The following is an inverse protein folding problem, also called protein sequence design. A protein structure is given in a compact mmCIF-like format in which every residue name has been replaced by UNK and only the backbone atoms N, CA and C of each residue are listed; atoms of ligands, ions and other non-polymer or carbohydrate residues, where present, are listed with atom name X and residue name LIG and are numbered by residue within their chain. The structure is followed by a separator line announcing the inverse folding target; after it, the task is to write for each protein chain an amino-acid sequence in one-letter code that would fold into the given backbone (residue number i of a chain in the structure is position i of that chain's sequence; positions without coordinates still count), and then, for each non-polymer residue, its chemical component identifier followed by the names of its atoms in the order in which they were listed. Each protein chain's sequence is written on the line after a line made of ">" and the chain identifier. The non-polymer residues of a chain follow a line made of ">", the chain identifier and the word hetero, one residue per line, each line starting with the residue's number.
data_IF_033166385359
#
_entry.id   IF_033166385359
#
_cell.length_a   1.000
_cell.length_b   1.000
_cell.length_c   1.000
_cell.angle_alpha   90.00
_cell.angle_beta   90.00
_cell.angle_gamma   90.00
#
_symmetry.space_group_name_H-M   'P 1'
#
loop_
_entity.id
_entity.type
_entity.pdbx_description
1 polymer ?
#
# COMPACT_ATOMS: atom_id res chain seq x y z
N UNK A 1 -11.62 5.38 -18.51
CA UNK A 1 -11.08 6.62 -19.56
C UNK A 1 -9.56 7.32 -18.95
N UNK A 2 -8.73 7.11 -19.57
CA UNK A 2 -7.51 7.63 -19.03
C UNK A 2 -7.00 8.84 -19.65
N UNK A 3 -6.60 9.66 -18.85
CA UNK A 3 -6.02 11.59 -19.36
C UNK A 3 -4.63 11.82 -19.39
N UNK A 4 -4.28 12.68 -20.24
CA UNK A 4 -2.73 12.67 -20.02
C UNK A 4 -2.82 14.27 -20.19
N UNK A 5 -2.33 15.47 -19.51
CA UNK A 5 -2.42 16.69 -20.12
C UNK A 5 -3.75 16.93 -20.31
N UNK A 6 -4.58 16.59 -19.98
CA UNK A 6 -6.40 16.82 -20.17
C UNK A 6 -6.97 16.23 -21.56
N UNK A 7 -5.94 15.71 -22.35
CA UNK A 7 -5.88 14.76 -23.18
C UNK A 7 -6.34 13.64 -23.33
N UNK A 8 -7.33 12.48 -23.92
CA UNK A 8 -8.34 11.19 -23.80
C UNK A 8 -6.98 10.43 -24.17
N UNK A 9 -6.17 9.50 -23.57
CA UNK A 9 -5.43 8.36 -23.79
C UNK A 9 -6.15 7.79 -24.45
N UNK A 10 -5.30 7.55 -26.04
CA UNK A 10 -6.69 6.41 -27.05
C UNK A 10 -5.62 5.95 -27.48
N UNK A 11 -4.95 4.29 -27.38
CA UNK A 11 -4.62 3.57 -28.03
C UNK A 11 -4.70 2.01 -27.77
N UNK A 12 -5.15 1.22 -28.76
CA UNK A 12 -5.61 -0.43 -28.67
C UNK A 12 -5.12 -0.89 -28.03
N UNK A 13 -5.23 -1.90 -26.71
CA UNK A 13 -5.23 -2.61 -25.75
C UNK A 13 -3.83 -2.54 -25.08
N UNK A 14 -3.74 -2.23 -23.59
CA UNK A 14 -2.85 -2.10 -22.89
C UNK A 14 -1.58 -1.30 -22.36
N UNK A 15 -1.87 -0.27 -23.01
CA UNK A 15 -0.40 0.76 -23.45
C UNK A 15 0.26 1.38 -22.29
N UNK A 16 0.66 0.37 -21.21
CA UNK A 16 1.57 0.46 -20.33
C UNK A 16 2.77 1.14 -20.98
N UNK A 17 3.37 0.78 -21.78
CA UNK A 17 4.45 1.10 -22.50
C UNK A 17 4.64 2.48 -22.82
N UNK A 18 3.24 2.96 -24.00
CA UNK A 18 3.27 4.31 -24.37
C UNK A 18 2.81 5.54 -23.42
N UNK A 19 1.99 4.90 -22.01
CA UNK A 19 2.07 5.53 -20.96
C UNK A 19 3.10 6.16 -20.20
N UNK A 20 4.41 5.25 -20.02
CA UNK A 20 5.70 5.68 -19.77
C UNK A 20 6.62 6.26 -20.53
N UNK A 21 6.03 6.14 -21.95
CA UNK A 21 7.08 7.33 -22.60
C UNK A 21 5.95 8.56 -23.30
N UNK A 22 5.26 8.70 -22.46
CA UNK A 22 4.59 10.41 -22.83
C UNK A 22 5.20 11.09 -22.21
N UNK A 23 5.41 12.06 -22.90
CA UNK A 23 6.56 13.16 -21.92
C UNK A 23 6.71 13.66 -20.34
N UNK A 24 4.92 14.42 -20.76
CA UNK A 24 4.77 15.19 -19.59
C UNK A 24 4.65 13.80 -18.54
N UNK A 25 4.40 12.77 -17.98
CA UNK A 25 4.60 11.52 -17.72
C UNK A 25 5.80 11.53 -16.90
N UNK A 26 6.66 11.75 -17.97
CA UNK A 26 8.40 11.26 -17.95
C UNK A 26 8.82 12.59 -17.12
N UNK A 27 8.57 13.62 -17.50
CA UNK A 27 9.22 15.42 -16.69
C UNK A 27 8.40 14.98 -15.01
N UNK A 28 6.87 14.71 -14.76
CA UNK A 28 6.48 14.66 -13.37
C UNK A 28 7.22 13.66 -12.77
N UNK A 29 7.98 12.33 -13.29
CA UNK A 29 8.78 11.33 -12.71
C UNK A 29 10.11 12.29 -12.30
N UNK A 30 10.70 12.49 -13.31
CA UNK A 30 11.88 13.21 -12.96
C UNK A 30 12.06 13.83 -11.97
N UNK A 31 10.66 15.06 -11.86
CA UNK A 31 10.35 15.83 -11.09
C UNK A 31 10.07 15.62 -9.31
N UNK A 32 8.96 14.17 -9.63
CA UNK A 32 9.37 13.81 -8.22
C UNK A 32 10.31 13.24 -7.76
N UNK A 33 11.15 12.61 -8.39
CA UNK A 33 12.59 11.65 -8.30
C UNK A 33 13.94 12.90 -7.69
N UNK A 34 13.20 14.11 -8.12
CA UNK A 34 13.98 15.34 -7.97
C UNK A 34 14.27 16.11 -6.71
N UNK A 35 12.69 15.47 -5.69
CA UNK A 35 12.07 16.08 -4.33
C UNK A 35 12.96 15.33 -3.32
N UNK A 36 13.44 15.95 -2.60
CA UNK A 36 14.04 15.67 -1.29
C UNK A 36 12.81 14.32 -0.80
N UNK A 37 13.80 13.36 0.03
CA UNK A 37 12.85 12.60 0.69
C UNK A 37 12.35 13.03 2.04
N UNK A 38 11.44 12.93 2.77
CA UNK A 38 10.89 13.36 3.66
C UNK A 38 10.99 12.29 4.45
N UNK A 39 11.90 12.16 5.85
CA UNK A 39 11.46 11.32 6.34
C UNK A 39 10.42 11.55 7.38
N UNK A 40 9.58 10.25 8.18
CA UNK A 40 8.34 10.89 9.25
C UNK A 40 8.85 10.21 10.35
N UNK A 41 8.76 10.65 11.56
CA UNK A 41 8.48 9.96 12.49
C UNK A 41 7.44 10.10 13.26
N UNK A 42 7.10 9.12 14.42
CA UNK A 42 5.89 10.01 15.47
C UNK A 42 5.97 10.86 15.39
N UNK A 43 6.55 11.67 15.80
CA UNK A 43 5.82 13.34 16.57
C UNK A 43 5.34 14.15 15.00
N UNK A 44 6.16 13.64 13.90
CA UNK A 44 5.73 14.45 12.49
C UNK A 44 4.07 14.03 12.60
N UNK A 45 4.54 12.59 12.40
CA UNK A 45 2.84 11.78 12.10
C UNK A 45 1.60 12.11 13.01
N UNK A 46 1.98 12.64 14.38
CA UNK A 46 1.00 13.07 15.12
C UNK A 46 0.60 14.34 14.62
N UNK A 47 1.49 15.18 14.54
CA UNK A 47 1.34 16.49 14.40
C UNK A 47 0.21 17.04 13.18
N UNK A 48 0.72 16.08 11.88
CA UNK A 48 -0.09 15.91 10.82
C UNK A 48 -1.20 15.67 10.52
N UNK A 49 -1.57 14.50 11.56
CA UNK A 49 -2.66 13.65 11.38
C UNK A 49 -2.14 12.72 10.46
N UNK A 50 -1.02 12.15 9.93
CA UNK A 50 -0.87 11.71 8.73
C UNK A 50 -1.93 10.05 9.22
N UNK A 51 -1.92 9.27 8.06
CA UNK A 51 -2.67 7.78 7.50
C UNK A 51 -1.48 7.25 7.14
N UNK A 52 -1.10 6.14 7.57
CA UNK A 52 0.25 5.62 6.90
C UNK A 52 -0.86 3.78 6.53
N UNK A 53 -0.35 3.68 5.63
CA UNK A 53 -0.82 2.46 5.33
C UNK A 53 -0.04 1.21 4.98
N UNK A 54 -0.10 -0.25 5.15
CA UNK A 54 0.96 -0.98 5.07
C UNK A 54 0.85 -1.49 3.70
N UNK A 55 1.54 -2.83 3.16
CA UNK A 55 1.52 -3.42 1.83
C UNK A 55 -0.13 -3.65 1.98
N UNK A 56 -1.14 -4.37 0.68
CA UNK A 56 -1.86 -4.76 0.77
C UNK A 56 -3.28 -3.85 1.81
N UNK A 57 -3.07 -2.95 2.01
CA UNK A 57 -4.06 -2.18 2.71
C UNK A 57 -4.54 -0.89 1.48
N UNK A 58 -5.49 -0.25 2.03
CA UNK A 58 -5.89 0.76 1.78
C UNK A 58 -6.58 1.88 2.49
N UNK A 59 -6.64 3.11 2.61
CA UNK A 59 -7.31 4.00 2.86
C UNK A 59 -8.10 5.41 2.21
N UNK A 60 -9.02 6.02 2.41
CA UNK A 60 -9.80 6.99 2.05
C UNK A 60 -9.85 8.28 3.24
N UNK A 61 -9.19 9.31 2.97
CA UNK A 61 -8.81 10.43 3.47
C UNK A 61 -9.25 11.47 3.24
N UNK A 62 -10.21 12.14 4.19
CA UNK A 62 -11.48 13.48 3.61
C UNK A 62 -9.96 14.52 4.66
N UNK A 63 -9.68 15.32 3.08
CA UNK A 63 -8.65 16.42 3.19
C UNK A 63 -9.13 17.31 4.40
N UNK A 64 -10.41 17.36 5.14
CA UNK A 64 -10.62 18.29 6.33
C UNK A 64 -10.37 17.55 7.58
N UNK A 65 -9.50 16.15 7.77
CA UNK A 65 -9.63 15.67 8.65
C UNK A 65 -7.96 15.14 8.93
N UNK A 66 -7.32 14.45 7.38
CA UNK A 66 -6.09 14.01 7.41
C UNK A 66 -5.43 15.06 6.78
N UNK A 67 -3.97 15.99 7.26
CA UNK A 67 -3.54 16.22 6.01
C UNK A 67 -2.74 15.60 5.55
N UNK A 68 -1.88 14.32 5.86
CA UNK A 68 -1.34 13.45 5.10
C UNK A 68 -1.71 12.10 4.97
N UNK A 69 -1.65 11.23 3.67
CA UNK A 69 -1.40 9.97 4.15
C UNK A 69 -0.42 9.23 3.30
N UNK A 70 0.11 8.25 3.55
CA UNK A 70 1.54 7.59 2.91
C UNK A 70 1.80 6.51 2.85
N UNK A 71 2.77 5.56 2.69
CA UNK A 71 3.41 4.18 2.66
C UNK A 71 4.56 4.33 2.51
N UNK A 72 5.67 3.11 2.36
CA UNK A 72 6.78 2.99 2.88
C UNK A 72 7.29 1.35 2.51
N UNK A 73 8.70 1.15 2.28
CA UNK A 73 8.24 -0.43 2.07
C UNK A 73 8.40 -0.91 0.91
N UNK A 74 7.66 0.15 -0.68
CA UNK A 74 7.65 -0.33 -1.76
C UNK A 74 8.75 -1.09 -2.36
N UNK A 75 8.60 -2.61 -2.51
CA UNK A 75 9.54 -3.13 -3.51
C UNK A 75 9.12 -3.41 -5.03
N UNK A 76 8.75 -4.65 -5.28
CA UNK A 76 7.97 -5.11 -6.32
C UNK A 76 6.20 -4.23 -6.48
N UNK A 77 5.93 -3.99 -4.89
CA UNK A 77 4.34 -3.57 -5.07
C UNK A 77 4.25 -1.53 -5.48
N UNK A 78 3.70 -1.65 -5.27
CA UNK A 78 2.87 -0.07 -6.01
C UNK A 78 2.18 0.44 -5.38
N UNK A 79 2.05 1.79 -4.81
CA UNK A 79 1.21 2.71 -4.56
C UNK A 79 0.22 2.93 -5.50
N UNK A 80 -0.69 3.05 -5.82
CA UNK A 80 -2.01 4.18 -6.56
C UNK A 80 -2.61 4.71 -5.60
N UNK A 81 -2.61 6.27 -5.66
CA UNK A 81 -3.60 7.18 -5.16
C UNK A 81 -4.58 7.57 -6.44
N UNK A 82 -5.73 7.74 -5.85
CA UNK A 82 -6.94 8.28 -6.84
C UNK A 82 -7.31 9.54 -5.79
N UNK A 83 -7.51 10.63 -6.60
CA UNK A 83 -7.54 11.84 -5.68
C UNK A 83 -8.63 12.56 -6.21
N UNK A 84 -10.43 12.51 -5.76
CA UNK A 84 -11.29 13.29 -6.42
C UNK A 84 -10.98 14.72 -7.00
N UNK A 85 -11.04 15.72 -7.68
CA UNK A 85 -10.43 16.71 -8.04
C UNK A 85 -11.08 18.06 -7.35
N UNK A 86 -12.83 17.48 -7.50
CA UNK A 86 -13.60 18.90 -6.97
C UNK A 86 -13.46 18.79 -4.85
N UNK A 87 -13.21 18.36 -4.16
CA UNK A 87 -13.64 18.02 -2.97
C UNK A 87 -12.10 17.37 -2.59
N UNK A 88 -11.41 17.09 -3.12
CA UNK A 88 -9.68 16.47 -2.60
C UNK A 88 -9.95 15.12 -2.08
N UNK A 89 -11.13 14.49 -1.89
CA UNK A 89 -11.44 13.16 -1.53
C UNK A 89 -10.36 12.23 -2.02
N UNK A 90 -9.34 11.62 -1.12
CA UNK A 90 -7.75 11.01 -1.63
C UNK A 90 -7.82 9.61 -1.03
N UNK A 91 -7.82 8.26 -2.18
CA UNK A 91 -7.97 7.26 -1.77
C UNK A 91 -6.29 6.69 -2.08
N UNK A 92 -5.57 6.18 -0.77
CA UNK A 92 -4.12 5.52 -1.40
C UNK A 92 -4.46 4.09 -0.90
N UNK A 93 -3.57 3.50 -1.88
CA UNK A 93 -3.28 1.81 -1.84
C UNK A 93 -1.97 1.45 -1.96
N UNK A 94 -1.87 0.42 -1.04
CA UNK A 94 -0.28 -0.37 -1.58
C UNK A 94 -0.73 -1.61 -2.02
N UNK A 95 -0.67 -1.78 -3.17
CA UNK A 95 -1.06 -3.03 -3.95
C UNK A 95 0.43 -3.72 -4.50
N UNK A 96 0.03 -5.02 -3.91
CA UNK A 96 1.53 -5.93 -4.11
C UNK A 96 0.98 -7.50 -4.88
N UNK A 97 -0.22 -7.27 -5.05
CA UNK A 97 -0.42 -8.27 -6.22
C UNK A 97 -1.30 -7.96 -7.34
N UNK A 98 -1.58 -8.66 -8.71
CA UNK A 98 -2.42 -8.55 -9.99
C UNK A 98 -3.77 -8.94 -9.23
N UNK A 99 -3.63 -9.86 -8.42
CA UNK A 99 -5.05 -10.54 -7.72
C UNK A 99 -6.06 -9.66 -7.11
N UNK A 100 -5.62 -8.23 -6.50
CA UNK A 100 -6.24 -7.44 -5.73
C UNK A 100 -6.68 -6.49 -6.38
N UNK A 101 -6.00 -5.98 -7.26
CA UNK A 101 -6.35 -5.00 -8.13
C UNK A 101 -7.81 -4.48 -8.68
N UNK A 102 -8.65 -5.56 -9.10
CA UNK A 102 -10.07 -5.19 -9.50
C UNK A 102 -10.91 -4.64 -8.43
N UNK A 103 -10.60 -5.43 -7.54
CA UNK A 103 -11.88 -5.22 -6.14
C UNK A 103 -10.90 -3.98 -5.16
N UNK A 104 -9.60 -4.35 -5.51
CA UNK A 104 -9.10 -2.85 -4.43
C UNK A 104 -9.31 -1.35 -5.03
N UNK A 105 -9.33 -1.37 -6.34
CA UNK A 105 -10.03 -0.24 -7.23
C UNK A 105 -11.48 0.03 -7.17
N UNK A 106 -11.94 -0.76 -6.82
CA UNK A 106 -13.69 -0.36 -6.80
C UNK A 106 -14.00 -0.45 -5.46
N UNK A 107 -13.33 -1.06 -4.25
CA UNK A 107 -12.94 -0.11 -3.27
C UNK A 107 -12.91 0.97 -2.70
N UNK A 108 -11.92 1.80 -3.45
CA UNK A 108 -11.35 3.12 -3.46
C UNK A 108 -12.33 3.84 -3.86
N UNK A 109 -12.60 3.52 -5.03
CA UNK A 109 -13.87 4.34 -5.97
C UNK A 109 -15.02 4.63 -5.44
N UNK A 110 -15.24 3.74 -4.36
CA UNK A 110 -16.44 3.48 -3.48
C UNK A 110 -17.13 4.53 -2.83
N UNK A 111 -15.88 5.35 -2.30
CA UNK A 111 -15.28 6.30 -1.23
C UNK A 111 -14.79 7.79 -1.68
N UNK A 112 -13.95 7.77 -3.07
CA UNK A 112 -13.78 8.94 -3.56
C UNK A 112 -14.57 9.42 -4.93
N UNK A 113 -15.34 8.64 -5.00
CA UNK A 113 -16.33 9.39 -6.05
C UNK A 113 -17.54 9.00 -6.08
N UNK A 114 -18.94 10.26 -6.39
CA UNK A 114 -19.93 9.63 -6.13
C UNK A 114 -20.16 8.70 -7.52
N UNK A 115 -21.63 8.28 -7.98
CA UNK A 115 -21.67 7.33 -8.95
C UNK A 115 -21.63 7.93 -9.80
N UNK A 116 -21.33 9.31 -9.98
CA UNK A 116 -21.61 10.17 -11.52
C UNK A 116 -20.17 9.60 -12.20
N UNK A 117 -20.55 9.44 -13.55
CA UNK A 117 -19.21 9.40 -14.38
C UNK A 117 -18.81 10.43 -15.14
N UNK A 118 -19.23 11.61 -14.35
CA UNK A 118 -18.48 12.56 -14.91
C UNK A 118 -17.25 13.33 -13.84
N UNK A 119 -16.92 12.56 -12.57
CA UNK A 119 -15.85 12.88 -11.29
C UNK A 119 -14.61 12.98 -12.11
N UNK A 120 -14.18 13.79 -12.19
CA UNK A 120 -12.56 13.77 -12.80
C UNK A 120 -11.48 13.66 -11.50
N UNK A 121 -11.02 12.52 -11.61
CA UNK A 121 -9.93 11.66 -10.32
C UNK A 121 -8.53 11.89 -10.95
N UNK A 122 -8.00 12.81 -10.55
CA UNK A 122 -6.42 12.45 -10.42
C UNK A 122 -5.55 11.44 -9.95
N UNK A 123 -4.69 11.42 -10.88
CA UNK A 123 -4.10 9.38 -10.03
C UNK A 123 -2.15 9.44 -10.26
N UNK A 124 -1.79 8.84 -9.25
CA UNK A 124 -0.58 8.60 -8.99
C UNK A 124 0.02 7.24 -8.91
N UNK A 125 0.91 6.80 -9.58
CA UNK A 125 1.30 5.42 -9.22
C UNK A 125 3.28 5.58 -9.45
N UNK A 126 3.15 5.04 -8.07
CA UNK A 126 4.62 5.33 -7.37
C UNK A 126 4.78 3.57 -7.28
N UNK A 127 6.78 3.45 -6.93
CA UNK A 127 6.87 1.72 -6.55
C UNK A 127 7.10 1.15 -8.10
N UNK A 128 7.01 0.00 -7.55
CA UNK A 128 7.93 -1.45 -8.43
C UNK A 128 9.64 -0.74 -9.46
N UNK A 129 9.45 -2.01 -9.82
CA UNK A 129 11.05 -1.81 -10.37
C UNK A 129 11.14 -2.45 -11.28
N UNK A 130 11.82 -2.83 -12.40
CA UNK A 130 12.24 -3.31 -13.39
C UNK A 130 13.17 -5.03 -12.95
N UNK A 131 12.35 -5.43 -11.96
CA UNK A 131 12.23 -7.07 -11.02
C UNK A 131 12.78 -7.69 -11.97
N UNK A 132 12.33 -8.26 -12.83
CA UNK A 132 12.38 -9.35 -13.74
C UNK A 132 14.35 -9.44 -13.82
N UNK A 133 14.70 -10.79 -13.44
CA UNK A 133 16.02 -11.27 -13.69
C UNK A 133 16.01 -11.45 -15.45
N UNK A 134 17.44 -10.83 -15.37
CA UNK A 134 18.01 -11.30 -17.44
C UNK A 134 17.87 -12.44 -16.95
N UNK A 135 17.68 -13.45 -18.11
CA UNK A 135 17.06 -14.77 -18.42
C UNK A 135 19.05 -15.41 -18.16
N UNK A 136 19.34 -16.03 -17.11
CA UNK A 136 20.21 -17.01 -17.67
C UNK A 136 19.68 -18.27 -18.09
N UNK A 137 19.68 -18.65 -19.33
CA UNK A 137 18.81 -20.12 -19.56
C UNK A 137 19.08 -21.24 -18.89
N UNK A 138 17.44 -21.37 -18.69
CA UNK A 138 17.04 -22.88 -18.70
C UNK A 138 15.60 -23.57 -18.41
N UNK A 139 14.82 -24.28 -19.10
CA UNK A 139 13.87 -24.80 -19.26
C UNK A 139 12.90 -24.75 -18.27
N UNK A 140 11.83 -24.29 -19.58
CA UNK A 140 10.13 -25.05 -19.10
C UNK A 140 9.66 -25.16 -17.67
N UNK A 141 9.53 -23.93 -16.89
CA UNK A 141 8.39 -23.91 -15.73
C UNK A 141 7.87 -22.31 -15.67
N UNK A 142 7.12 -21.68 -16.25
CA UNK A 142 6.15 -20.71 -16.15
C UNK A 142 6.38 -19.25 -16.36
N UNK A 143 5.96 -18.46 -17.71
CA UNK A 143 5.95 -17.42 -18.18
C UNK A 143 5.74 -16.24 -17.33
N UNK A 144 5.12 -16.50 -16.19
CA UNK A 144 5.08 -15.30 -14.95
C UNK A 144 6.30 -15.25 -13.96
N UNK A 145 7.22 -16.03 -14.22
CA UNK A 145 8.81 -15.63 -13.40
C UNK A 145 9.58 -14.81 -14.63
N UNK A 146 8.96 -14.82 -15.98
CA UNK A 146 10.23 -14.01 -16.92
C UNK A 146 10.33 -12.55 -16.57
N UNK A 147 9.14 -12.30 -16.02
CA UNK A 147 8.39 -10.70 -16.42
C UNK A 147 8.71 -10.02 -15.09
N UNK A 148 9.34 -10.39 -13.97
CA UNK A 148 8.76 -9.88 -12.54
C UNK A 148 7.66 -9.86 -12.11
N UNK A 149 7.38 -9.74 -11.01
CA UNK A 149 6.60 -8.89 -9.84
C UNK A 149 6.13 -7.86 -10.23
N UNK A 150 6.58 -6.40 -10.73
CA UNK A 150 5.93 -4.97 -10.90
C UNK A 150 5.26 -4.78 -12.22
N UNK A 151 5.88 -5.64 -13.06
CA UNK A 151 5.43 -5.61 -14.59
C UNK A 151 3.52 -5.84 -14.89
N UNK A 152 3.84 -7.09 -14.05
CA UNK A 152 2.44 -7.72 -14.10
C UNK A 152 1.08 -6.67 -13.36
N UNK A 153 1.89 -6.39 -12.28
CA UNK A 153 0.86 -5.48 -11.22
C UNK A 153 0.54 -4.12 -11.99
N UNK A 154 2.05 -3.60 -12.56
CA UNK A 154 1.27 -2.28 -13.56
C UNK A 154 0.45 -2.71 -14.68
N UNK A 155 0.58 -3.60 -15.37
CA UNK A 155 -0.24 -3.63 -15.94
C UNK A 155 -1.51 -3.82 -16.08
N UNK A 156 -1.87 -4.57 -14.97
CA UNK A 156 -3.14 -4.55 -14.16
C UNK A 156 -3.75 -3.73 -13.56
N UNK A 157 -3.32 -2.39 -12.92
CA UNK A 157 -3.62 -1.71 -12.78
C UNK A 157 -4.17 -0.64 -13.83
N UNK A 158 -3.05 -0.51 -14.75
CA UNK A 158 -3.46 0.58 -16.07
C UNK A 158 -5.14 0.11 -16.75
N UNK A 159 -5.13 -1.68 -17.07
CA UNK A 159 -6.51 -2.45 -17.32
C UNK A 159 -7.24 -1.96 -16.57
N UNK A 160 -7.68 -2.05 -15.55
CA UNK A 160 -8.55 -2.08 -14.72
C UNK A 160 -8.83 -0.56 -14.62
N UNK A 161 -8.30 0.84 -14.56
CA UNK A 161 -8.44 1.89 -14.40
C UNK A 161 -9.46 2.13 -16.21
N UNK A 162 -8.25 1.51 -16.89
CA UNK A 162 -9.33 1.58 -18.30
C UNK A 162 -10.55 1.00 -18.30
N UNK A 163 -10.93 -0.39 -17.88
CA UNK A 163 -11.93 -0.90 -17.96
C UNK A 163 -13.18 -0.34 -16.95
N UNK A 164 -12.94 0.69 -15.64
CA UNK A 164 -13.83 1.17 -14.56
C UNK A 164 -14.26 2.22 -15.38
N UNK A 165 -14.56 2.71 -16.97
CA UNK A 165 -14.64 3.73 -17.30
C UNK A 165 -14.85 5.12 -17.02
N UNK A 166 -14.32 5.58 -15.28
CA UNK A 166 -14.00 6.18 -15.00
C UNK A 166 -13.41 7.75 -15.59
N UNK A 167 -12.99 8.81 -15.22
CA UNK A 167 -12.03 10.13 -15.94
C UNK A 167 -11.17 9.90 -15.11
N UNK A 168 -10.05 9.31 -15.51
CA UNK A 168 -8.80 9.57 -14.60
C UNK A 168 -7.58 10.25 -15.51
N UNK A 169 -6.95 11.09 -14.99
CA UNK A 169 -6.40 12.11 -15.24
C UNK A 169 -4.82 11.87 -14.61
N UNK A 170 -3.64 11.25 -15.25
CA UNK A 170 -2.41 10.84 -14.87
C UNK A 170 -1.65 11.90 -14.62
N UNK A 171 -1.21 11.78 -13.42
CA UNK A 171 -0.29 13.15 -12.71
C UNK A 171 0.99 12.63 -12.57
N UNK A 172 1.05 11.20 -12.20
CA UNK A 172 2.62 10.66 -12.06
C UNK A 172 2.17 9.61 -12.45
N UNK A 173 3.52 8.99 -13.07
CA UNK A 173 3.49 7.47 -13.07
C UNK A 173 5.38 7.04 -12.66
N UNK A 174 5.84 6.74 -11.98
CA UNK A 174 7.16 6.81 -11.47
C UNK A 174 7.22 5.13 -10.97
N UNK A 175 7.22 4.59 -11.87
CA UNK A 175 7.29 2.97 -12.09
C UNK A 175 8.36 2.13 -12.99
N UNK A 176 8.49 0.87 -12.48
CA UNK A 176 9.28 -0.28 -13.45
C UNK A 176 10.25 1.08 -13.71
N UNK A 177 10.94 1.14 -14.93
CA UNK A 177 12.29 1.77 -15.45
C UNK A 177 12.87 3.09 -15.00
N UNK A 178 11.27 3.73 -14.86
CA UNK A 178 11.31 5.35 -14.65
C UNK A 178 11.74 4.77 -12.99
N UNK A 179 11.46 4.39 -12.11
CA UNK A 179 11.96 4.05 -10.60
C UNK A 179 12.99 3.27 -10.53
N UNK A 180 13.52 2.80 -11.55
CA UNK A 180 15.28 1.21 -11.34
C UNK A 180 15.84 2.18 -11.60
N UNK A 181 17.02 1.33 -10.61
CA UNK A 181 18.50 1.82 -10.66
C UNK A 181 19.07 0.80 -10.37
N UNK A 182 20.66 0.62 -10.80
CA UNK A 182 21.32 -0.35 -10.32
C UNK A 182 22.21 -0.08 -9.29
N UNK A 183 22.30 -0.82 -8.55
CA UNK A 183 22.83 -1.13 -7.51
C UNK A 183 24.85 -1.16 -7.52
N UNK A 184 25.75 -1.14 -6.56
CA UNK A 184 27.57 -1.68 -6.84
C UNK A 184 27.51 -2.85 -7.64
N UNK A 185 26.58 -3.85 -7.07
CA UNK A 185 26.86 -5.58 -7.64
C UNK A 185 26.03 -5.57 -9.00
N UNK A 186 25.51 -4.47 -9.54
CA UNK A 186 24.13 -4.27 -10.63
C UNK A 186 22.95 -5.06 -10.40
N UNK A 187 22.91 -5.20 -9.73
CA UNK A 187 21.03 -5.76 -9.29
C UNK A 187 20.08 -4.26 -9.72
N UNK A 188 19.22 -4.66 -10.02
CA UNK A 188 18.18 -3.81 -10.17
C UNK A 188 17.17 -3.26 -9.04
N UNK A 189 17.26 -2.67 -8.59
CA UNK A 189 16.46 -1.38 -7.25
C UNK A 189 15.71 -0.51 -7.12
N UNK A 190 14.57 -0.58 -6.39
CA UNK A 190 13.63 0.91 -6.29
C UNK A 190 14.23 2.25 -6.27
N UNK A 191 14.14 3.10 -7.12
CA UNK A 191 15.58 4.88 -6.58
C UNK A 191 13.92 4.96 -5.63
N UNK A 192 12.73 5.23 -5.58
CA UNK A 192 11.67 5.48 -4.47
C UNK A 192 11.24 4.04 -4.17
N UNK A 193 10.73 4.02 -2.36
CA UNK A 193 9.87 3.10 -1.68
C UNK A 193 9.13 3.39 -1.32
N UNK A 194 8.52 4.53 -0.91
CA UNK A 194 7.47 5.44 -0.17
C UNK A 194 7.44 6.62 -0.76
N UNK A 195 6.04 7.30 -0.60
CA UNK A 195 5.68 8.64 -0.65
C UNK A 195 4.50 9.42 0.81
N UNK A 196 4.53 10.34 0.40
CA UNK A 196 3.60 10.92 0.82
C UNK A 196 2.18 11.74 0.25
N UNK A 197 1.25 12.04 0.15
CA UNK A 197 0.51 12.77 -0.17
C UNK A 197 -0.16 13.88 0.92
N UNK A 198 -0.10 15.16 0.20
CA UNK A 198 -0.82 16.29 1.21
C UNK A 198 -1.77 16.17 0.56
N UNK A 199 -2.99 15.87 1.12
CA UNK A 199 -4.38 15.11 1.12
C UNK A 199 -5.32 17.15 0.79
N UNK A 200 -4.94 18.12 1.01
CA UNK A 200 -5.41 19.50 0.69
C UNK A 200 -5.00 19.82 -0.83
N UNK A 201 -3.63 19.32 -1.00
CA UNK A 201 -3.36 19.90 -2.66
C UNK A 201 -3.01 19.15 -3.30
N UNK A 202 -2.59 18.01 -3.22
CA UNK A 202 -2.77 16.56 -3.98
C UNK A 202 -1.52 16.45 -4.04
N UNK A 203 -0.20 17.21 -3.77
CA UNK A 203 1.06 17.16 -3.82
C UNK A 203 1.69 15.83 -3.31
N UNK A 204 2.18 15.17 -4.30
CA UNK A 204 3.00 14.64 -3.87
C UNK A 204 4.64 14.37 -3.28
N UNK A 205 5.35 13.64 -2.83
CA UNK A 205 6.69 13.82 -2.05
C UNK A 205 7.31 12.72 -1.83
N UNK A 206 8.54 12.18 -1.86
CA UNK A 206 9.52 10.86 -1.80
C UNK A 206 9.05 10.90 -0.14
N UNK A 207 9.08 9.81 0.68
CA UNK A 207 9.00 9.46 1.88
C UNK A 207 9.90 8.20 2.49
N UNK A 208 9.86 8.44 3.32
CA UNK A 208 10.22 7.07 4.57
C UNK A 208 9.74 7.35 5.61
N UNK A 209 9.12 6.23 6.39
CA UNK A 209 9.02 6.07 7.55
C UNK A 209 9.48 5.51 8.67
N UNK A 210 9.63 6.00 9.66
CA UNK A 210 10.62 5.09 10.84
C UNK A 210 9.43 4.40 11.36
N UNK A 211 9.78 3.20 12.40
CA UNK A 211 9.01 2.36 13.03
C UNK A 211 7.89 2.93 13.86
N UNK A 212 8.01 4.10 14.35
CA UNK A 212 7.03 4.32 15.00
C UNK A 212 6.17 5.33 14.55
N UNK A 213 6.26 5.76 14.06
CA UNK A 213 5.18 6.47 12.99
C UNK A 213 4.27 5.19 11.78
N UNK A 214 4.45 4.55 11.99
CA UNK A 214 3.78 3.08 11.52
C UNK A 214 3.05 2.75 12.07
N UNK A 215 2.43 3.66 12.65
CA UNK A 215 0.80 2.99 13.92
C UNK A 215 -0.49 3.41 12.74
N UNK A 216 -1.38 3.15 13.88
CA UNK A 216 -1.43 2.46 15.08
C UNK A 216 -1.05 0.81 14.86
N UNK A 217 -1.21 0.13 15.91
CA UNK A 217 -1.07 -1.61 15.78
C UNK A 217 -0.39 -2.37 14.66
N UNK A 218 0.92 -1.87 14.14
CA UNK A 218 1.95 -2.09 13.42
C UNK A 218 1.93 -3.49 13.18
N UNK A 219 2.75 -4.33 14.56
CA UNK A 219 2.63 -6.00 13.94
C UNK A 219 1.48 -6.96 13.42
N UNK A 220 0.17 -6.28 14.30
CA UNK A 220 -1.19 -6.38 13.57
C UNK A 220 -1.75 -6.70 12.20
N UNK A 221 -1.36 -5.25 11.98
CA UNK A 221 -1.73 -4.88 10.53
C UNK A 221 -0.39 -5.83 9.64
N UNK A 222 0.77 -5.56 9.81
CA UNK A 222 2.01 -6.08 9.06
C UNK A 222 1.57 -7.93 9.01
N UNK A 223 0.98 -8.87 10.03
CA UNK A 223 0.38 -9.68 10.20
C UNK A 223 -0.69 -10.09 9.12
N UNK A 224 -1.76 -9.08 9.07
CA UNK A 224 -2.75 -9.50 8.66
C UNK A 224 -2.16 -9.55 6.57
N UNK A 225 -1.09 -9.00 6.06
CA UNK A 225 -1.12 -9.12 5.00
C UNK A 225 -0.12 -10.69 4.76
N UNK A 226 0.18 -11.23 5.52
CA UNK A 226 1.02 -13.06 5.80
C UNK A 226 -0.46 -14.06 5.89
N UNK A 227 -1.25 -13.45 6.45
CA UNK A 227 -2.64 -14.54 6.64
C UNK A 227 -3.66 -14.25 5.97
N UNK A 228 -4.03 -13.21 5.12
CA UNK A 228 -4.74 -12.93 4.37
C UNK A 228 -5.21 -13.82 3.26
N UNK A 229 -3.66 -14.14 2.88
CA UNK A 229 -4.30 -15.04 1.63
C UNK A 229 -5.39 -16.43 2.08
N UNK A 230 -5.23 -16.73 3.66
CA UNK A 230 -5.81 -17.93 4.29
C UNK A 230 -7.27 -17.73 4.07
N UNK A 231 -7.49 -16.51 4.41
CA UNK A 231 -8.96 -15.66 4.83
C UNK A 231 -9.53 -15.21 3.36
N UNK A 232 -10.62 -16.09 3.33
CA UNK A 232 -11.46 -16.54 1.98
C UNK A 232 -12.38 -14.48 2.20
N UNK A 233 -12.37 -14.23 3.00
CA UNK A 233 -13.03 -12.76 2.99
C UNK A 233 -12.26 -11.85 2.19
N UNK A 234 -10.90 -12.04 2.13
CA UNK A 234 -9.96 -10.77 1.87
C UNK A 234 -9.47 -11.65 0.57
N UNK A 235 -10.46 -12.26 -0.16
CA UNK A 235 -9.74 -13.42 -1.40
C UNK A 235 -10.12 -11.90 -2.46
N UNK A 236 -9.00 -11.58 -3.07
CA UNK A 236 -8.70 -10.33 -4.00
C UNK A 236 -9.05 -9.30 -3.84
N UNK A 237 -9.13 -8.67 -2.73
CA UNK A 237 -9.94 -7.57 -1.72
C UNK A 237 -8.24 -6.78 -1.31
N UNK A 238 -8.36 -5.52 -1.13
CA UNK A 238 -7.49 -4.77 -0.41
C UNK A 238 -8.10 -5.12 1.54
N UNK A 239 -6.91 -4.95 2.15
CA UNK A 239 -7.36 -4.99 3.96
C UNK A 239 -8.06 -3.99 3.99
N UNK A 240 -8.98 -3.39 4.94
CA UNK A 240 -9.62 -2.18 5.17
C UNK A 240 -8.87 -2.02 6.77
N UNK A 241 -8.65 -0.77 6.16
CA UNK A 241 -7.69 -0.21 7.99
C UNK A 241 -8.62 1.09 8.48
N UNK A 242 -8.84 1.93 7.58
CA UNK A 242 -9.02 3.58 8.25
C UNK A 242 -10.62 3.68 7.61
N UNK A 243 -11.17 4.27 9.13
CA UNK A 243 -12.65 5.05 8.13
C UNK A 243 -12.60 6.40 8.35
N UNK A 244 -12.46 7.01 7.22
CA UNK A 244 -12.33 8.46 7.13
C UNK A 244 -14.04 9.37 8.32
N UNK A 245 -15.27 8.89 7.94
CA UNK A 245 -16.47 9.44 8.26
C UNK A 245 -16.09 9.69 9.85
N UNK A 246 -15.27 8.59 10.87
CA UNK A 246 -15.02 8.54 12.14
C UNK A 246 -13.84 8.86 12.82
N UNK A 247 -12.72 9.59 11.34
CA UNK A 247 -11.59 9.75 11.79
C UNK A 247 -11.05 8.74 12.66
N UNK A 248 -10.94 7.80 12.55
CA UNK A 248 -10.28 6.60 13.09
C UNK A 248 -9.80 5.34 12.11
N UNK A 249 -8.82 4.39 12.74
CA UNK A 249 -8.23 3.51 12.51
C UNK A 249 -9.50 1.94 12.64
N UNK A 250 -9.42 1.15 12.01
CA UNK A 250 -10.94 0.30 11.71
C UNK A 250 -9.99 -0.81 10.99
N UNK A 251 -9.29 -1.32 12.13
CA UNK A 251 -8.07 -2.83 11.47
C UNK A 251 -9.35 -4.05 11.84
N UNK A 252 -9.52 -4.32 10.27
CA UNK A 252 -10.84 -5.12 9.89
C UNK A 252 -10.52 -6.49 10.36
N UNK A 253 -11.28 -7.45 10.51
CA UNK A 253 -10.72 -8.48 11.26
C UNK A 253 -9.69 -10.02 9.76
N UNK A 254 -8.67 -10.13 10.34
CA UNK A 254 -8.63 -11.70 10.18
C UNK A 254 -8.06 -12.53 10.86
N UNK A 255 -8.40 -13.73 9.46
CA UNK A 255 -8.62 -14.76 10.34
C UNK A 255 -7.35 -15.60 10.25
N UNK A 256 -6.98 -16.52 10.90
CA UNK A 256 -5.94 -17.80 10.42
C UNK A 256 -5.83 -19.43 10.93
N UNK A 257 -5.68 -20.16 10.14
CA UNK A 257 -5.92 -21.69 10.44
C UNK A 257 -4.75 -21.93 12.14
N UNK A 258 -4.89 -22.33 12.96
CA UNK A 258 -3.62 -22.73 13.91
C UNK A 258 -2.37 -23.49 13.17
N UNK A 259 -2.68 -24.34 12.52
CA UNK A 259 -1.06 -24.48 11.80
C UNK A 259 -0.34 -23.40 11.10
N UNK A 260 -0.90 -22.30 11.48
CA UNK A 260 0.68 -21.15 10.94
C UNK A 260 1.41 -21.00 12.40
N UNK A 261 0.97 -21.34 13.08
CA UNK A 261 1.88 -21.71 14.36
C UNK A 261 3.10 -22.35 13.85
N UNK A 262 2.67 -23.88 13.35
CA UNK A 262 3.76 -24.50 13.19
C UNK A 262 4.32 -24.02 11.96
N UNK A 263 3.71 -23.46 10.85
CA UNK A 263 4.49 -22.98 9.62
C UNK A 263 5.68 -21.29 10.10
N UNK A 264 4.84 -20.81 10.98
CA UNK A 264 5.61 -19.50 11.43
C UNK A 264 7.13 -19.68 12.37
N UNK A 265 7.08 -21.26 13.23
CA UNK A 265 8.01 -22.02 13.94
C UNK A 265 9.02 -22.15 13.26
N UNK A 266 8.75 -23.10 12.24
CA UNK A 266 9.89 -23.39 10.58
C UNK A 266 10.60 -22.27 10.12
N UNK A 267 9.87 -21.42 10.04
CA UNK A 267 10.77 -20.01 9.06
C UNK A 267 11.07 -19.35 10.13
N UNK A 268 11.16 -19.49 11.51
CA UNK A 268 11.77 -18.60 12.76
C UNK A 268 13.06 -19.51 12.37
N UNK A 269 13.22 -20.56 12.27
CA UNK A 269 14.50 -21.65 12.24
C UNK A 269 15.30 -21.40 11.46
N UNK A 270 14.98 -20.83 10.31
CA UNK A 270 15.77 -20.70 8.55
C UNK A 270 16.88 -19.29 9.20
N UNK A 271 17.56 -19.29 8.32
CA UNK A 271 18.96 -18.56 8.53
C UNK A 271 18.15 -16.95 7.80
N UNK A 272 18.63 -15.59 7.99
CA UNK A 272 18.17 -14.54 7.40
C UNK A 272 18.14 -14.36 6.10
N UNK A 273 19.08 -15.74 5.39
CA UNK A 273 19.28 -15.27 3.73
C UNK A 273 18.03 -16.37 3.33
N UNK A 274 18.00 -17.70 4.03
CA UNK A 274 16.34 -18.10 3.93
C UNK A 274 15.12 -17.54 3.94
N UNK A 275 15.32 -16.58 4.68
CA UNK A 275 13.86 -15.77 5.24
C UNK A 275 13.38 -14.99 4.17
N UNK A 276 14.77 -14.39 3.40
CA UNK A 276 14.65 -13.31 2.46
C UNK A 276 14.40 -13.92 1.40
N UNK A 277 15.25 -14.78 0.89
CA UNK A 277 14.93 -15.68 -0.21
C UNK A 277 13.33 -16.37 -0.03
N UNK A 278 12.91 -16.46 0.57
CA UNK A 278 11.44 -17.45 0.93
C UNK A 278 10.63 -16.75 1.00
N UNK A 279 10.29 -15.45 1.73
CA UNK A 279 9.55 -14.34 2.08
C UNK A 279 9.70 -13.06 1.03
N UNK A 280 10.50 -12.54 0.88
CA UNK A 280 10.90 -11.47 -0.39
C UNK A 280 10.30 -11.83 -1.59
N UNK A 281 9.67 -11.14 -2.66
CA UNK A 281 9.52 -11.07 -4.15
C UNK A 281 10.71 -10.17 -4.41
N UNK A 282 11.60 -9.82 -3.75
CA UNK A 282 12.86 -8.65 -4.54
C UNK A 282 13.85 -9.53 -3.31
N UNK A 283 14.51 -10.58 -3.33
CA UNK A 283 15.39 -10.20 -2.19
C UNK A 283 16.26 -9.56 -1.81
N UNK A 284 17.49 -9.08 -3.34
CA UNK A 284 18.62 -8.69 -3.27
C UNK A 284 18.68 -6.81 -2.94
N UNK A 285 16.43 -6.61 -3.12
CA UNK A 285 16.01 -4.89 -3.24
C UNK A 285 15.27 -4.88 -1.43
N UNK A 286 15.42 -5.68 -0.78
CA UNK A 286 14.71 -5.76 0.35
C UNK A 286 15.53 -4.63 1.27
N UNK A 287 14.91 -4.06 2.32
CA UNK A 287 15.50 -3.07 3.48
C UNK A 287 16.52 -4.07 4.72
N UNK A 288 17.15 -3.19 5.01
CA UNK A 288 17.86 -4.42 6.24
C UNK A 288 17.23 -5.09 7.60
N UNK A 289 15.83 -4.14 7.43
CA UNK A 289 15.01 -4.42 8.73
C UNK A 289 13.53 -5.63 7.92
N UNK A 290 13.43 -5.48 7.24
CA UNK A 290 12.79 -6.57 6.49
C UNK A 290 12.84 -8.32 7.15
N UNK A 291 13.86 -8.45 7.52
CA UNK A 291 13.66 -10.12 8.30
C UNK A 291 13.62 -9.72 9.89
N UNK A 292 13.80 -8.96 10.05
CA UNK A 292 13.60 -8.74 11.56
C UNK A 292 12.15 -8.09 11.64
N UNK A 293 11.39 -7.55 11.00
CA UNK A 293 10.10 -7.42 10.97
C UNK A 293 9.55 -8.96 10.68
N UNK A 294 9.78 -10.15 9.52
CA UNK A 294 9.19 -10.85 9.26
C UNK A 294 9.16 -12.06 10.55
N UNK A 295 10.15 -12.25 11.34
CA UNK A 295 10.88 -12.76 12.50
C UNK A 295 9.84 -12.48 13.90
N UNK A 296 9.46 -10.73 14.07
CA UNK A 296 8.70 -10.43 14.49
C UNK A 296 7.09 -11.14 14.54
N UNK A 297 6.53 -10.84 13.40
CA UNK A 297 5.39 -11.65 12.60
C UNK A 297 5.13 -13.18 12.87
N UNK A 298 5.97 -13.71 12.58
CA UNK A 298 6.45 -15.45 13.33
C UNK A 298 6.08 -15.39 14.01
N UNK A 299 7.26 -14.71 15.74
CA UNK A 299 7.00 -14.92 16.71
C UNK A 299 5.30 -14.68 17.21
N UNK A 300 4.89 -13.65 16.74
CA UNK A 300 3.64 -13.00 17.18
C UNK A 300 2.33 -14.19 16.75
N UNK A 301 2.79 -14.74 15.56
CA UNK A 301 1.86 -16.16 14.92
C UNK A 301 2.23 -17.36 16.29
N UNK A 302 2.77 -17.44 17.01
CA UNK A 302 3.73 -18.62 17.54
C UNK A 302 2.96 -18.03 18.99
N UNK A 303 3.17 -16.93 19.73
CA UNK A 303 2.45 -16.40 20.94
C UNK A 303 0.99 -16.39 20.99
N UNK A 304 0.59 -16.19 19.44
CA UNK A 304 -0.83 -15.78 19.37
C UNK A 304 -1.65 -16.77 18.40
N UNK A 305 -1.58 -18.04 18.47
CA UNK A 305 -2.34 -19.16 17.41
C UNK A 305 -3.23 -19.01 16.85
N UNK A 306 -4.53 -18.07 18.13
CA UNK A 306 -6.12 -18.57 17.64
C UNK A 306 -6.12 -16.87 17.61
N UNK A 307 -6.88 -16.83 16.05
CA UNK A 307 -7.02 -15.14 16.19
C UNK A 307 -8.33 -14.71 16.80
N UNK A 308 -9.17 -15.39 17.61
CA UNK A 308 -10.04 -14.56 18.05
C UNK A 308 -9.76 -14.16 19.38
N UNK A 309 -8.11 -14.30 19.95
CA UNK A 309 -7.87 -13.31 20.95
C UNK A 309 -7.36 -12.02 20.11
N UNK A 310 -7.25 -11.79 18.99
CA UNK A 310 -7.01 -10.95 18.79
C UNK A 310 -8.31 -9.80 18.00
N UNK A 311 -9.09 -10.60 17.33
CA UNK A 311 -10.50 -10.02 17.06
C UNK A 311 -11.43 -11.06 16.71
N UNK A 312 -11.62 -10.43 18.76
CA UNK A 312 -13.20 -11.21 19.34
C UNK A 312 -14.17 -10.78 18.48
N UNK A 313 -15.09 -11.93 18.04
CA UNK A 313 -16.48 -11.66 17.56
C UNK A 313 -16.23 -11.22 16.37
N UNK A 314 -15.20 -11.10 15.67
CA UNK A 314 -14.75 -10.82 14.37
C UNK A 314 -14.54 -9.41 14.55
N UNK A 315 -14.24 -8.66 15.56
CA UNK A 315 -14.87 -7.42 15.50
C UNK A 315 -13.51 -6.50 15.06
N UNK A 316 -13.65 -5.91 14.81
CA UNK A 316 -12.63 -4.64 13.86
C UNK A 316 -11.07 -4.24 15.41
N UNK A 317 -10.45 -4.05 15.57
CA UNK A 317 -9.54 -3.38 16.30
C UNK A 317 -9.90 -1.59 15.92
N UNK A 318 -10.78 -1.07 16.57
CA UNK A 318 -10.51 0.63 16.32
C UNK A 318 -9.84 1.30 17.51
N UNK A 319 -9.25 2.16 16.46
CA UNK A 319 -8.26 3.64 17.18
C UNK A 319 -8.49 4.36 17.24
N UNK A 320 -8.78 5.93 18.34
CA UNK A 320 -8.76 7.44 17.76
C UNK A 320 -7.62 7.67 18.09
N UNK A 321 -7.14 8.51 17.29
CA UNK A 321 -6.17 10.15 18.03
C UNK A 321 -6.66 10.91 18.79
N UNK A 322 -5.81 10.92 19.88
CA UNK A 322 -5.96 11.72 20.45
C UNK A 322 -5.43 13.13 20.59
N UNK A 323 -5.82 13.78 21.72
CA UNK A 323 -5.54 15.31 21.46
C UNK A 323 -4.01 15.49 21.38
N UNK A 324 -3.10 14.88 22.00
CA UNK A 324 -1.61 14.85 22.23
C UNK A 324 -1.43 13.99 20.46
N UNK A 325 -2.08 13.44 19.68
CA UNK A 325 -1.34 13.20 18.45
C UNK A 325 -1.40 11.57 18.61
N UNK A 326 -1.49 10.52 19.51
CA UNK A 326 -1.46 9.34 19.51
C UNK A 326 -2.51 8.72 19.42
N UNK A 327 -2.44 7.55 18.55
CA UNK A 327 -3.12 6.16 18.26
C UNK A 327 -3.52 5.64 19.49
N UNK A 328 -4.60 5.35 20.11
CA UNK A 328 -5.44 4.81 21.37
C UNK A 328 -6.47 3.83 21.14
N UNK A 329 -6.39 2.67 21.41
CA UNK A 329 -7.48 1.53 21.53
C UNK A 329 -9.11 1.80 22.03
N UNK A 330 -9.97 1.78 20.90
CA UNK A 330 -10.82 2.28 21.64
C UNK A 330 -11.48 1.32 22.47
N UNK A 331 -11.98 1.97 23.72
CA UNK A 331 -12.43 1.63 25.38
C UNK A 331 -10.87 1.16 26.46
N UNK A 332 -9.93 1.61 25.71
CA UNK A 332 -8.65 2.08 27.13
C UNK A 332 -8.84 3.53 27.00
N UNK A 333 -9.79 4.20 26.33
CA UNK A 333 -9.54 5.48 26.50
C UNK A 333 -10.22 6.18 28.07
N UNK A 334 -9.18 7.13 28.79
CA UNK A 334 -10.84 7.03 29.90
C UNK A 334 -11.62 8.04 29.51
N UNK A 335 -12.28 8.84 28.09
CA UNK A 335 -13.20 9.89 27.88
C UNK A 335 -14.03 8.83 27.46
N UNK A 336 -13.97 7.60 26.84
CA UNK A 336 -14.88 7.02 26.61
C UNK A 336 -16.10 6.01 27.05
N UNK A 337 -15.26 5.70 28.55
CA UNK A 337 -16.40 5.74 29.77
C UNK A 337 -16.99 6.38 30.27
N UNK A 338 -16.66 7.64 29.76
CA UNK A 338 -18.44 8.58 30.36
C UNK A 338 -19.09 8.92 29.66
N UNK A 339 -18.99 8.62 28.20
CA UNK A 339 -19.85 8.55 27.31
C UNK A 339 -20.98 7.39 26.93
N UNK A 340 -20.21 6.28 27.70
CA UNK A 340 -21.40 5.30 27.41
C UNK A 340 -22.37 5.09 28.65
N UNK A 341 -22.32 6.08 29.15
CA UNK A 341 -23.37 6.32 30.68
C UNK A 341 -24.20 7.23 30.62
N UNK A 342 -24.67 7.85 29.32
CA UNK A 342 -24.72 8.91 29.14
C UNK A 342 -26.19 8.87 28.15
N UNK A 343 -26.56 7.71 27.91
CA UNK A 343 -28.19 7.34 26.95
C UNK A 343 -28.92 6.95 28.09
#
# INVERSE_FOLDING_TARGET
>A
MIFVDGRRFSQGDGDLEALLEEPSLMSASESFKAKPERKITAVDSARTKCVYIFQREYATVNPRWVEMAGMDEATTCVGLVIRNRSDGMTSIAHLDSPKVVDSGLSQMLALVSDYSRDTELDVHMIGGFDDAAYKVYDDDESTERSNGYSLPLCSKIIKSLQISQRKFHMQTVCILGHNTRKDAAGHSCPIVRGFLVETLTGSIQPASFDRSSRCPDEIVRRLRVTVSSGDYRWHGKLLETYDTWNFRFQIAACSWHADWKHHAYSLLQLSDLDILSRCSTSPSAESPDFVENERRVFQYLIDHPDWTEIFPERKPREFMMTDDGEWIICGQCPKCYTRLRSC
#
